data_IF_879192904461
#
_entry.id   IF_879192904461
#
_cell.length_a   1.000
_cell.length_b   1.000
_cell.length_c   1.000
_cell.angle_alpha   90.00
_cell.angle_beta   90.00
_cell.angle_gamma   90.00
#
_symmetry.space_group_name_H-M   'P 1'
#
loop_
_entity.id
_entity.type
_entity.pdbx_description
1 polymer ?
#
# COMPACT_ATOMS: atom_id res chain seq x y z
N UNK A 1 15.09 -0.11 22.04
CA UNK A 1 15.34 1.48 22.47
C UNK A 1 16.40 1.82 21.89
N UNK A 2 17.40 1.73 21.77
CA UNK A 2 18.61 2.11 20.55
C UNK A 2 18.43 1.49 18.94
N UNK A 3 17.23 0.96 18.65
CA UNK A 3 17.01 0.44 17.33
C UNK A 3 15.81 1.78 17.02
N UNK A 4 14.82 1.94 18.06
CA UNK A 4 13.51 3.22 17.61
C UNK A 4 14.43 4.42 17.11
N UNK A 5 15.71 4.65 18.39
CA UNK A 5 16.06 6.42 18.19
C UNK A 5 17.52 6.02 16.94
N UNK A 6 17.86 4.85 16.55
CA UNK A 6 18.01 4.88 15.04
C UNK A 6 17.09 4.85 14.24
N UNK A 7 16.34 4.13 14.10
CA UNK A 7 15.02 4.60 13.36
C UNK A 7 14.39 6.14 13.10
N UNK A 8 14.16 6.68 13.79
CA UNK A 8 14.12 8.46 13.81
C UNK A 8 15.06 8.86 13.66
N UNK A 9 16.45 8.56 13.91
CA UNK A 9 17.64 9.04 13.26
C UNK A 9 17.68 9.05 11.94
N UNK A 10 17.60 8.00 11.21
CA UNK A 10 17.31 7.52 9.69
C UNK A 10 16.42 8.55 9.27
N UNK A 11 14.92 8.34 9.54
CA UNK A 11 14.14 8.90 8.97
C UNK A 11 14.21 10.33 9.20
N UNK A 12 14.75 10.92 10.31
CA UNK A 12 14.99 12.41 10.55
C UNK A 12 16.24 12.92 9.39
N UNK A 13 17.25 12.14 9.50
CA UNK A 13 18.71 12.63 8.03
C UNK A 13 17.70 11.96 6.49
N UNK A 14 16.69 11.54 6.35
CA UNK A 14 15.99 11.38 5.56
C UNK A 14 15.47 12.50 4.85
N UNK A 15 14.98 13.06 5.44
CA UNK A 15 13.98 14.15 5.99
C UNK A 15 14.25 15.68 5.91
N UNK A 16 15.40 15.70 6.63
CA UNK A 16 15.89 16.99 7.17
C UNK A 16 17.54 17.09 6.30
N UNK A 17 18.09 16.16 5.97
CA UNK A 17 19.55 16.63 5.20
C UNK A 17 19.64 17.00 3.45
N UNK A 18 18.48 15.78 3.53
CA UNK A 18 18.58 15.68 1.73
C UNK A 18 17.32 16.01 1.12
N UNK A 19 16.42 17.13 1.56
CA UNK A 19 15.43 18.07 0.78
C UNK A 19 15.56 19.37 0.57
N UNK A 20 16.07 19.84 -0.33
CA UNK A 20 16.86 20.61 -0.66
C UNK A 20 15.40 21.45 -1.72
N UNK A 21 14.20 20.62 -1.43
CA UNK A 21 12.82 20.83 -1.82
C UNK A 21 11.80 19.56 -1.33
N UNK A 22 11.07 20.28 -1.06
CA UNK A 22 9.80 19.04 -0.31
C UNK A 22 9.16 17.85 -0.69
N UNK A 23 9.81 17.74 -2.48
CA UNK A 23 9.10 17.33 -2.63
C UNK A 23 10.00 15.60 -2.96
N UNK A 24 10.78 15.37 -2.62
CA UNK A 24 11.41 14.10 -2.75
C UNK A 24 11.01 13.35 -1.28
N UNK A 25 10.53 14.14 -0.04
CA UNK A 25 9.97 13.57 0.85
C UNK A 25 9.41 12.58 1.03
N UNK A 26 8.33 12.26 0.30
CA UNK A 26 7.13 11.14 0.25
C UNK A 26 7.59 9.30 -0.43
N UNK A 27 8.49 10.41 -1.76
CA UNK A 27 9.10 8.74 -2.02
C UNK A 27 10.29 8.58 -1.31
N UNK A 28 10.97 8.92 -0.73
CA UNK A 28 11.97 8.86 0.49
C UNK A 28 11.76 7.97 1.60
N UNK A 29 10.50 8.77 2.33
CA UNK A 29 9.83 8.15 3.58
C UNK A 29 9.25 6.45 3.51
N UNK A 30 8.53 6.47 1.87
CA UNK A 30 8.47 5.09 1.22
C UNK A 30 9.12 3.90 1.39
N UNK A 31 10.62 4.48 0.77
CA UNK A 31 11.58 3.54 0.72
C UNK A 31 12.01 3.52 1.92
N UNK A 32 12.08 4.43 3.09
CA UNK A 32 12.86 4.36 4.25
C UNK A 32 11.10 3.13 5.01
N UNK A 33 10.34 3.23 4.85
CA UNK A 33 9.29 2.13 5.29
C UNK A 33 9.30 0.81 5.43
N UNK A 34 9.46 0.76 3.66
CA UNK A 34 10.00 -0.48 2.97
C UNK A 34 11.41 -1.36 3.69
N UNK A 35 12.16 -0.64 3.52
CA UNK A 35 13.53 -0.70 4.68
C UNK A 35 13.07 -1.45 5.91
N UNK A 36 12.43 -0.97 7.02
CA UNK A 36 12.27 -0.96 8.47
C UNK A 36 11.48 -1.77 8.86
N UNK A 37 10.53 -1.99 7.87
CA UNK A 37 9.38 -2.62 8.16
C UNK A 37 8.66 -3.95 7.05
N UNK A 38 9.70 -4.84 7.65
CA UNK A 38 9.91 -6.31 6.62
C UNK A 38 8.91 -7.37 7.64
N UNK A 39 8.05 -7.02 8.03
CA UNK A 39 7.47 -7.75 8.95
C UNK A 39 5.98 -8.67 8.16
N UNK A 40 5.57 -7.69 6.95
CA UNK A 40 4.67 -8.15 6.08
C UNK A 40 4.85 -10.02 4.97
N UNK A 41 6.36 -9.47 4.90
CA UNK A 41 7.14 -11.13 4.06
C UNK A 41 6.77 -12.37 4.51
N UNK A 42 7.49 -12.51 5.68
CA UNK A 42 7.01 -13.88 6.44
C UNK A 42 5.71 -13.96 7.11
N UNK A 43 4.66 -12.70 7.37
CA UNK A 43 3.35 -13.14 7.24
C UNK A 43 2.86 -13.80 6.35
N UNK A 44 2.84 -12.86 4.54
CA UNK A 44 2.23 -13.79 3.49
C UNK A 44 3.16 -15.01 3.09
N UNK A 45 4.20 -15.79 3.96
CA UNK A 45 4.40 -17.10 3.68
C UNK A 45 3.31 -17.72 4.10
N UNK A 46 3.49 -17.50 6.10
CA UNK A 46 2.52 -17.94 6.65
C UNK A 46 1.13 -18.23 6.16
N UNK A 47 0.48 -17.39 6.65
CA UNK A 47 -0.81 -17.25 5.50
C UNK A 47 -1.02 -17.81 4.05
N UNK A 48 0.05 -18.12 2.97
CA UNK A 48 -0.16 -18.90 1.93
C UNK A 48 -0.32 -20.06 2.32
N UNK A 49 0.62 -20.78 3.65
CA UNK A 49 0.92 -22.23 3.99
C UNK A 49 -0.53 -23.04 4.57
N UNK A 50 -0.88 -21.73 5.33
CA UNK A 50 -2.59 -21.83 5.53
C UNK A 50 -3.26 -23.00 4.62
N UNK A 51 -4.22 -23.38 5.22
CA UNK A 51 -5.11 -24.94 4.59
C UNK A 51 -6.42 -23.38 3.71
N UNK A 52 -6.69 -22.75 4.79
CA UNK A 52 -7.72 -21.34 4.33
C UNK A 52 -6.79 -19.97 4.61
N UNK A 53 -6.48 -19.43 3.36
CA UNK A 53 -5.32 -18.26 3.31
C UNK A 53 -6.43 -17.12 4.13
N UNK A 54 -7.57 -17.08 3.33
CA UNK A 54 -8.57 -15.79 3.47
C UNK A 54 -9.09 -16.00 5.05
N UNK A 55 -9.02 -16.47 6.14
CA UNK A 55 -9.67 -17.13 7.29
C UNK A 55 -8.38 -16.48 8.03
N UNK A 56 -7.25 -16.33 8.19
CA UNK A 56 -6.06 -16.67 8.47
C UNK A 56 -6.07 -15.15 9.37
N UNK A 57 -6.08 -15.45 10.75
CA UNK A 57 -6.63 -13.68 11.30
C UNK A 57 -5.82 -12.85 11.06
N UNK A 58 -4.77 -12.91 10.51
CA UNK A 58 -3.34 -11.42 10.17
C UNK A 58 -3.58 -11.35 8.73
N UNK A 59 -4.61 -12.01 7.84
CA UNK A 59 -4.76 -11.68 6.26
C UNK A 59 -4.95 -10.27 6.40
N UNK A 60 -5.97 -9.66 6.53
CA UNK A 60 -6.08 -8.32 6.20
C UNK A 60 -5.04 -7.30 6.57
N UNK A 61 -4.94 -7.20 7.57
CA UNK A 61 -3.52 -7.00 8.24
C UNK A 61 -2.53 -6.92 7.65
N UNK A 62 -1.93 -8.04 6.99
CA UNK A 62 -0.66 -7.90 5.92
C UNK A 62 -1.37 -7.64 4.84
N UNK A 63 -2.85 -7.62 3.60
CA UNK A 63 -2.86 -6.60 3.08
C UNK A 63 -2.45 -5.18 3.20
N UNK A 64 -3.27 -4.69 4.11
CA UNK A 64 -3.12 -3.53 4.64
C UNK A 64 -1.68 -2.87 4.80
N UNK A 65 -0.96 -3.62 5.08
CA UNK A 65 0.78 -3.83 5.30
C UNK A 65 1.49 -3.43 4.02
N UNK A 66 0.82 -4.57 3.40
CA UNK A 66 1.60 -4.41 1.99
C UNK A 66 0.99 -2.76 1.05
N UNK A 67 0.03 -2.69 1.38
CA UNK A 67 -0.34 -1.40 0.31
C UNK A 67 0.16 -0.20 1.33
N UNK A 68 0.54 0.13 2.79
CA UNK A 68 1.34 1.16 3.48
C UNK A 68 2.36 0.91 3.26
N UNK A 69 3.02 -0.31 2.71
CA UNK A 69 4.55 -0.12 1.93
C UNK A 69 4.58 -0.18 0.43
N UNK A 70 3.46 0.45 -0.13
CA UNK A 70 3.28 0.80 -1.29
C UNK A 70 3.70 -0.76 -2.40
N UNK A 71 3.66 -1.91 -1.70
CA UNK A 71 4.04 -2.57 -2.05
C UNK A 71 2.63 -3.84 -3.01
N UNK A 72 2.08 -2.80 -4.15
CA UNK A 72 0.85 -3.10 -4.67
C UNK A 72 0.53 -4.51 -5.38
N UNK A 73 2.20 -5.13 -5.59
CA UNK A 73 1.82 -6.38 -6.60
C UNK A 73 2.05 -7.32 -5.39
N UNK A 74 2.05 -6.71 -4.30
CA UNK A 74 2.31 -8.39 -3.08
C UNK A 74 0.74 -8.70 -2.80
N UNK A 75 0.02 -7.00 -2.60
CA UNK A 75 -1.03 -6.49 -1.99
C UNK A 75 -2.27 -7.83 -2.49
N UNK A 76 -2.13 -7.23 -4.07
CA UNK A 76 -3.09 -8.14 -5.22
C UNK A 76 -2.80 -9.57 -5.44
N UNK A 77 -1.58 -9.67 -4.94
CA UNK A 77 -1.16 -10.97 -4.87
C UNK A 77 -1.70 -12.03 -3.93
N UNK A 78 -1.80 -11.26 -2.69
CA UNK A 78 -2.48 -11.66 -1.31
C UNK A 78 -4.15 -12.05 -1.40
N UNK A 79 -4.82 -10.58 -1.98
CA UNK A 79 -5.76 -10.80 -2.10
C UNK A 79 -6.69 -11.78 -3.19
N UNK A 80 -5.62 -12.08 -4.12
CA UNK A 80 -5.84 -13.28 -5.20
C UNK A 80 -6.35 -14.75 -4.69
N UNK A 81 -6.03 -14.60 -3.10
CA UNK A 81 -6.12 -15.90 -2.92
C UNK A 81 -7.41 -15.64 -1.96
N UNK A 82 -7.75 -14.97 -2.03
CA UNK A 82 -9.70 -14.74 -1.63
C UNK A 82 -10.15 -15.95 -2.51
N UNK A 83 -11.51 -16.37 -1.64
CA UNK A 83 -12.31 -17.40 -2.45
C UNK A 83 -12.96 -16.32 -3.29
N UNK A 84 -13.39 -15.29 -2.54
CA UNK A 84 -14.76 -14.79 -3.45
C UNK A 84 -13.91 -13.16 -4.34
N UNK A 85 -12.40 -13.63 -4.34
CA UNK A 85 -11.85 -12.81 -5.60
C UNK A 85 -12.20 -12.44 -6.80
N UNK A 86 -13.06 -13.14 -7.52
CA UNK A 86 -13.67 -13.10 -8.77
C UNK A 86 -15.26 -12.06 -8.65
N UNK A 87 -15.65 -11.61 -8.00
CA UNK A 87 -16.76 -10.50 -6.91
C UNK A 87 -16.43 -9.71 -7.69
N UNK A 88 -18.30 -9.20 -8.09
CA UNK A 88 -17.09 -7.62 -8.96
C UNK A 88 -16.67 -6.32 -7.69
N UNK A 89 -17.40 -6.43 -6.41
CA UNK A 89 -16.36 -5.45 -5.58
C UNK A 89 -14.94 -5.74 -5.13
N UNK A 90 -14.32 -7.01 -5.46
CA UNK A 90 -13.13 -7.68 -5.41
C UNK A 90 -12.62 -6.88 -6.52
N UNK A 91 -13.30 -7.16 -8.13
CA UNK A 91 -12.56 -6.93 -8.66
C UNK A 91 -12.26 -5.36 -8.73
N UNK A 92 -13.64 -4.85 -8.72
CA UNK A 92 -13.32 -2.88 -8.16
C UNK A 92 -12.36 -2.53 -7.78
N UNK A 93 -12.12 -3.20 -6.46
CA UNK A 93 -11.13 -2.90 -5.73
C UNK A 93 -9.82 -3.26 -6.22
N UNK A 94 -9.46 -4.47 -7.23
CA UNK A 94 -8.00 -4.85 -7.62
C UNK A 94 -7.81 -3.51 -8.76
N UNK A 95 -8.95 -2.98 -9.25
CA UNK A 95 -8.55 -2.00 -10.61
C UNK A 95 -8.36 -0.79 -10.20
N UNK A 96 -8.56 -0.43 -8.85
CA UNK A 96 -8.55 0.76 -8.36
C UNK A 96 -7.06 0.80 -7.70
N UNK A 97 -6.14 -0.47 -7.28
CA UNK A 97 -5.05 -0.96 -6.66
C UNK A 97 -4.03 -0.75 -7.93
N UNK A 98 -4.47 -1.15 -9.07
CA UNK A 98 -4.01 -1.22 -10.12
C UNK A 98 -3.19 -0.03 -10.92
N UNK A 99 -4.12 0.70 -10.58
CA UNK A 99 -4.31 2.15 -11.25
C UNK A 99 -3.54 3.20 -10.17
N UNK A 100 -3.46 2.71 -8.85
CA UNK A 100 -3.00 3.56 -7.90
C UNK A 100 -1.71 4.35 -8.24
N UNK A 101 -1.46 5.79 -8.28
CA UNK A 101 -0.22 6.62 -8.57
C UNK A 101 1.24 5.77 -8.14
N UNK A 102 1.92 6.03 -8.67
CA UNK A 102 3.39 5.32 -7.56
C UNK A 102 4.48 6.44 -7.96
N UNK A 103 5.04 7.44 -7.24
CA UNK A 103 5.84 8.38 -7.67
C UNK A 103 7.36 7.49 -7.88
N UNK A 104 7.44 7.31 -8.92
CA UNK A 104 9.53 7.18 -9.25
C UNK A 104 9.96 8.11 -9.88
N UNK A 105 11.53 8.21 -9.25
CA UNK A 105 12.15 9.57 -9.73
C UNK A 105 12.81 8.97 -11.39
N UNK A 106 12.09 7.36 -11.55
CA UNK A 106 12.66 7.19 -13.08
C UNK A 106 12.07 7.19 -13.81
N UNK A 107 10.68 7.41 -13.55
CA UNK A 107 9.09 7.63 -13.98
C UNK A 107 9.37 8.36 -15.19
N UNK A 108 9.82 9.58 -15.58
CA UNK A 108 9.87 10.65 -16.13
C UNK A 108 8.98 11.52 -15.47
N UNK A 109 7.71 11.27 -14.66
CA UNK A 109 6.55 11.82 -14.96
C UNK A 109 7.27 13.12 -13.47
N UNK A 110 6.76 14.53 -13.82
CA UNK A 110 6.53 15.94 -13.27
C UNK A 110 5.73 15.51 -12.11
N UNK A 111 5.92 16.07 -11.16
CA UNK A 111 5.40 16.42 -9.75
C UNK A 111 4.04 16.60 -9.58
N UNK A 112 3.63 17.62 -10.36
CA UNK A 112 2.43 18.24 -10.39
C UNK A 112 1.33 16.89 -11.65
N UNK A 113 1.76 16.75 -12.39
CA UNK A 113 1.56 15.36 -12.75
C UNK A 113 0.76 14.58 -12.13
N UNK A 114 2.17 14.19 -11.55
CA UNK A 114 1.46 13.08 -10.43
C UNK A 114 0.67 13.10 -8.99
N UNK A 115 0.98 14.59 -8.92
CA UNK A 115 0.07 14.89 -8.07
C UNK A 115 -1.68 15.04 -8.63
N UNK A 116 -1.78 15.20 -9.55
CA UNK A 116 -3.22 15.52 -10.45
C UNK A 116 -3.86 14.21 -10.70
N UNK A 117 -2.96 13.11 -10.71
CA UNK A 117 -3.32 11.31 -10.96
C UNK A 117 -3.84 11.16 -9.39
N UNK A 118 -2.84 11.61 -8.05
CA UNK A 118 -2.84 11.00 -7.05
C UNK A 118 -4.63 12.06 -6.90
N UNK A 119 -4.88 12.94 -7.04
CA UNK A 119 -6.18 13.22 -6.44
C UNK A 119 -7.21 12.93 -7.65
N UNK A 120 -7.21 12.31 -8.59
CA UNK A 120 -8.18 11.87 -9.50
C UNK A 120 -8.62 10.39 -8.72
N UNK A 121 -7.27 9.61 -8.44
CA UNK A 121 -7.45 8.42 -7.70
C UNK A 121 -8.51 7.90 -6.95
N UNK A 122 -7.89 9.30 -5.74
CA UNK A 122 -8.35 9.61 -4.99
C UNK A 122 -9.73 9.42 -4.10
N UNK A 123 -10.20 11.02 -5.27
CA UNK A 123 -11.31 10.96 -5.25
C UNK A 123 -12.39 10.14 -6.03
N UNK A 124 -11.41 8.97 -6.85
CA UNK A 124 -12.65 7.92 -7.10
C UNK A 124 -12.60 6.56 -6.37
N UNK A 125 -11.83 6.48 -5.31
CA UNK A 125 -11.49 5.33 -4.01
C UNK A 125 -12.64 6.06 -3.16
N UNK A 126 -12.75 7.41 -2.95
CA UNK A 126 -13.57 8.14 -2.21
C UNK A 126 -15.43 7.75 -2.85
N UNK A 127 -15.60 7.96 -4.07
CA UNK A 127 -16.78 8.45 -5.08
C UNK A 127 -17.71 6.24 -4.71
N UNK A 128 -16.25 5.95 -4.73
CA UNK A 128 -16.80 4.06 -4.66
C UNK A 128 -17.03 3.57 -3.23
N UNK A 129 -16.37 3.97 -2.16
CA UNK A 129 -16.66 3.67 -1.11
C UNK A 129 -18.11 4.41 -0.48
N UNK A 130 -18.61 5.91 -1.11
CA UNK A 130 -19.80 6.43 -0.74
C UNK A 130 -20.47 5.58 -1.41
N UNK A 131 -20.48 5.12 -2.51
CA UNK A 131 -21.70 4.57 -3.20
C UNK A 131 -21.76 2.74 -2.56
N UNK A 132 -21.08 2.69 -1.25
CA UNK A 132 -21.49 1.22 -1.21
C UNK A 132 -20.81 -0.15 -1.48
N UNK A 133 -19.67 0.51 -2.95
CA UNK A 133 -19.40 -0.64 -3.92
C UNK A 133 -18.52 -1.80 -3.08
N UNK A 134 -17.93 -1.50 -1.97
CA UNK A 134 -17.10 -2.49 -0.72
C UNK A 134 -18.17 -3.36 0.51
N UNK A 135 -19.67 -2.57 0.41
CA UNK A 135 -19.99 -3.06 1.75
C UNK A 135 -20.64 -4.83 1.91
N UNK A 136 -20.12 -5.47 0.57
CA UNK A 136 -20.41 -6.94 1.29
C UNK A 136 -19.50 -7.96 1.44
N UNK A 137 -18.28 -7.05 1.75
CA UNK A 137 -17.27 -7.51 2.65
C UNK A 137 -16.49 -6.78 3.83
N UNK A 138 -16.58 -7.18 4.91
CA UNK A 138 -16.11 -5.97 5.89
C UNK A 138 -14.51 -5.64 5.61
N UNK A 139 -13.61 -6.14 5.18
CA UNK A 139 -12.17 -6.38 4.53
C UNK A 139 -12.03 -5.62 3.70
N UNK A 140 -12.79 -4.68 2.93
CA UNK A 140 -12.60 -4.58 1.80
C UNK A 140 -13.51 -3.13 1.79
N UNK A 141 -13.56 -2.54 3.08
CA UNK A 141 -14.48 -1.00 3.88
C UNK A 141 -12.72 -0.69 4.35
#
# INVERSE_FOLDING_TARGET
MFSDIELLWHLLQSLIIETHSGTRVLYKLLEWIKWHFLFAEPKMEQITQAEEPSLHPEYWDTVIQFLLQGKITSARSLMSLHPKFQREDFLSLDELLRNMPMYAPSTGISLNEFRMRWTLWHEECKARLQRGEFSSEVGLE
#
